data_IF_150582879347
#
_entry.id   IF_150582879347
#
_cell.length_a   1.000
_cell.length_b   1.000
_cell.length_c   1.000
_cell.angle_alpha   90.00
_cell.angle_beta   90.00
_cell.angle_gamma   90.00
#
_symmetry.space_group_name_H-M   'P 1'
#
loop_
_entity.id
_entity.type
_entity.pdbx_description
1 polymer ?
#
# COMPACT_ATOMS: atom_id res chain seq x y z
N UNK A 1 40.99 26.05 9.97
CA UNK A 1 40.47 25.14 9.53
C UNK A 1 38.88 24.52 10.07
N UNK A 2 37.70 25.08 9.98
CA UNK A 2 37.02 24.59 10.95
C UNK A 2 35.54 24.17 10.38
N UNK A 3 35.87 22.61 10.60
CA UNK A 3 34.97 21.63 10.05
C UNK A 3 33.66 21.95 10.73
N UNK A 4 31.99 23.06 9.83
CA UNK A 4 30.99 23.01 10.44
C UNK A 4 30.34 21.74 10.21
N UNK A 5 29.57 20.80 11.11
CA UNK A 5 28.63 19.76 11.09
C UNK A 5 27.62 20.05 10.70
N UNK A 6 26.95 20.05 9.36
CA UNK A 6 26.20 19.79 9.35
C UNK A 6 24.76 18.87 10.03
N UNK A 7 24.05 19.73 10.73
CA UNK A 7 23.11 18.91 11.94
C UNK A 7 22.03 19.10 11.02
N UNK A 8 21.56 17.93 10.23
CA UNK A 8 20.13 18.06 9.72
C UNK A 8 19.15 18.74 10.31
N UNK A 9 18.02 18.55 9.87
CA UNK A 9 16.71 19.55 10.51
C UNK A 9 15.83 17.99 11.44
N UNK A 10 15.90 18.21 12.92
CA UNK A 10 14.87 17.40 13.40
C UNK A 10 14.06 17.73 13.53
N UNK A 11 12.91 17.13 12.64
CA UNK A 11 11.55 17.20 12.51
C UNK A 11 10.82 17.41 13.98
N UNK A 12 10.31 18.22 14.04
CA UNK A 12 8.87 18.29 15.47
C UNK A 12 8.11 17.36 15.24
N UNK A 13 8.22 16.28 15.85
CA UNK A 13 7.18 15.25 16.35
C UNK A 13 6.45 15.86 16.84
N UNK A 14 5.18 16.43 16.14
CA UNK A 14 3.64 16.55 16.88
C UNK A 14 2.89 15.58 17.40
N UNK A 15 3.22 14.37 18.17
CA UNK A 15 2.60 13.39 18.49
C UNK A 15 3.13 13.31 20.08
N UNK A 16 2.02 13.75 21.01
CA UNK A 16 2.50 13.27 22.45
C UNK A 16 2.88 11.82 22.43
N UNK A 17 3.70 11.61 23.12
CA UNK A 17 4.80 10.34 23.46
C UNK A 17 3.44 9.45 23.76
N UNK A 18 3.22 8.24 22.86
CA UNK A 18 2.07 7.17 23.00
C UNK A 18 3.18 6.47 24.44
N UNK A 19 2.54 6.61 25.39
CA UNK A 19 2.86 5.06 26.50
C UNK A 19 2.46 3.83 25.82
N UNK A 20 3.47 3.05 26.15
CA UNK A 20 3.14 1.42 26.69
C UNK A 20 4.67 0.58 26.05
N UNK A 21 4.38 -0.61 26.13
CA UNK A 21 5.70 -1.48 25.89
C UNK A 21 6.13 -1.52 24.09
N UNK A 22 7.15 -1.22 23.81
CA UNK A 22 7.65 -1.10 22.39
C UNK A 22 7.60 -3.03 22.10
N UNK A 23 6.75 -2.99 20.72
CA UNK A 23 6.79 -4.65 20.32
C UNK A 23 7.30 -3.74 18.90
N UNK A 24 8.14 -5.17 18.00
CA UNK A 24 8.94 -5.09 16.96
C UNK A 24 8.33 -6.84 16.24
N UNK A 25 7.51 -6.09 15.03
CA UNK A 25 7.20 -7.59 14.67
C UNK A 25 7.89 -7.11 13.10
N UNK A 26 8.54 -8.80 12.58
CA UNK A 26 9.00 -8.91 11.13
C UNK A 26 8.81 -9.86 10.57
N UNK A 27 8.43 -10.29 9.47
CA UNK A 27 8.32 -11.18 8.63
C UNK A 27 8.75 -10.76 6.91
N UNK A 28 8.88 -11.97 6.67
CA UNK A 28 9.27 -12.34 5.19
C UNK A 28 8.63 -13.33 4.39
N UNK A 29 8.38 -13.29 3.08
CA UNK A 29 7.35 -14.11 2.24
C UNK A 29 8.51 -14.02 1.24
N UNK A 30 8.66 -15.35 -0.13
CA UNK A 30 9.64 -15.70 -1.22
C UNK A 30 10.77 -15.99 -0.96
N UNK A 31 11.41 -15.70 -2.08
CA UNK A 31 13.00 -16.04 -2.30
C UNK A 31 13.74 -14.43 -2.83
N UNK A 32 14.94 -14.51 -3.28
CA UNK A 32 15.90 -13.59 -3.53
C UNK A 32 14.95 -12.83 -4.80
N UNK A 33 14.38 -13.51 -5.46
CA UNK A 33 13.93 -12.83 -7.04
C UNK A 33 12.18 -12.42 -6.42
N UNK A 34 11.70 -12.66 -6.16
CA UNK A 34 10.33 -12.33 -5.02
C UNK A 34 9.99 -12.72 -3.56
N UNK A 35 10.35 -11.50 -3.27
CA UNK A 35 10.21 -11.41 -1.97
C UNK A 35 9.53 -9.64 -1.68
N UNK A 36 8.68 -10.48 -0.06
CA UNK A 36 8.21 -9.37 0.64
C UNK A 36 9.12 -9.78 2.06
N UNK A 37 9.02 -8.30 2.54
CA UNK A 37 9.49 -8.14 3.73
C UNK A 37 9.05 -6.90 4.24
N UNK A 38 8.35 -7.19 5.67
CA UNK A 38 7.42 -6.38 6.62
C UNK A 38 7.85 -6.09 8.25
N UNK A 39 7.83 -4.97 8.10
CA UNK A 39 8.68 -4.55 9.28
C UNK A 39 7.72 -3.88 10.28
N UNK A 40 6.98 -3.64 11.16
CA UNK A 40 5.90 -3.52 12.31
C UNK A 40 6.28 -2.80 13.59
N UNK A 41 6.56 -1.35 13.76
CA UNK A 41 6.84 -1.02 15.66
C UNK A 41 5.43 -1.09 16.01
N UNK A 42 5.40 -1.54 17.41
CA UNK A 42 3.93 -1.07 18.24
C UNK A 42 4.18 -0.34 19.36
N UNK A 43 3.83 0.15 19.83
CA UNK A 43 3.81 1.03 21.38
C UNK A 43 2.46 1.00 21.82
N UNK A 44 2.86 0.09 22.79
CA UNK A 44 1.28 -0.55 23.71
C UNK A 44 -0.14 -0.95 23.23
N UNK A 45 0.49 -1.78 21.87
CA UNK A 45 -0.19 -2.58 21.69
C UNK A 45 -0.76 -1.77 19.97
N UNK A 46 -0.61 -0.94 19.95
CA UNK A 46 -1.02 -0.06 18.28
C UNK A 46 0.27 0.31 17.58
N UNK A 47 0.24 0.40 16.04
CA UNK A 47 0.90 0.93 15.31
C UNK A 47 1.31 1.97 15.48
N UNK A 48 3.20 1.85 15.23
CA UNK A 48 3.25 3.44 15.72
C UNK A 48 4.27 3.52 14.13
N UNK A 49 4.83 2.52 13.35
CA UNK A 49 5.05 2.42 12.20
C UNK A 49 5.36 1.24 11.62
N UNK A 50 5.22 1.24 10.14
CA UNK A 50 5.02 -0.13 9.14
C UNK A 50 6.09 0.45 8.43
N UNK A 51 7.27 -0.81 7.57
CA UNK A 51 8.03 -0.35 6.80
C UNK A 51 6.93 -1.84 6.00
N UNK A 52 7.48 -1.79 4.82
CA UNK A 52 7.10 -3.02 3.64
C UNK A 52 8.39 -2.22 2.39
N UNK A 53 9.01 -3.86 2.09
CA UNK A 53 9.42 -3.84 1.27
C UNK A 53 9.31 -4.65 0.34
N UNK A 54 9.37 -4.56 -1.12
CA UNK A 54 9.02 -6.09 -2.26
C UNK A 54 9.92 -5.74 -3.31
N UNK A 55 10.52 -6.67 -3.65
CA UNK A 55 11.15 -7.15 -4.80
C UNK A 55 10.14 -8.37 -6.01
N UNK A 56 10.16 -7.68 -6.46
CA UNK A 56 10.11 -8.64 -8.13
C UNK A 56 11.07 -7.92 -9.47
N UNK A 57 12.04 -8.24 -9.56
CA UNK A 57 12.66 -7.96 -10.51
C UNK A 57 12.14 -8.26 -11.83
N UNK A 58 12.83 -6.89 -12.64
CA UNK A 58 13.82 -5.82 -11.91
C UNK A 58 13.44 -4.86 -11.14
N UNK A 59 11.84 -4.64 -10.50
CA UNK A 59 10.78 -3.97 -9.63
C UNK A 59 11.11 -3.96 -8.31
N UNK A 60 11.27 -2.92 -7.54
CA UNK A 60 11.41 -2.57 -6.28
C UNK A 60 10.53 -1.82 -5.16
N UNK A 61 9.53 -2.22 -4.34
CA UNK A 61 8.55 -1.55 -4.23
C UNK A 61 9.16 -0.92 -2.49
N UNK A 62 8.85 -0.10 -2.18
CA UNK A 62 9.72 0.59 -0.54
C UNK A 62 8.35 1.40 -0.21
N UNK A 63 8.15 1.14 1.14
CA UNK A 63 6.90 1.89 1.65
C UNK A 63 7.53 2.17 3.07
N UNK A 64 7.42 3.25 3.74
CA UNK A 64 7.88 3.02 5.00
C UNK A 64 6.82 4.96 5.80
N UNK A 65 5.67 4.33 6.56
CA UNK A 65 5.24 5.03 6.88
C UNK A 65 5.06 5.16 8.50
N UNK A 66 5.20 6.43 8.79
CA UNK A 66 5.25 6.76 10.08
C UNK A 66 4.06 7.88 10.53
N UNK A 67 3.64 7.13 11.97
CA UNK A 67 2.59 7.48 12.67
C UNK A 67 3.18 8.88 12.77
N UNK A 68 2.06 10.41 12.64
CA UNK A 68 2.53 11.79 13.38
C UNK A 68 3.51 12.33 12.13
N UNK A 69 3.87 11.72 10.75
CA UNK A 69 4.24 12.32 10.15
C UNK A 69 3.76 13.18 9.29
N UNK A 70 4.61 13.93 8.08
CA UNK A 70 3.85 14.55 7.25
C UNK A 70 3.02 14.48 6.41
N UNK A 71 3.33 13.19 5.67
CA UNK A 71 2.36 12.37 4.80
C UNK A 71 1.32 11.53 5.14
N UNK A 72 0.58 11.30 6.29
CA UNK A 72 -0.15 10.24 6.89
C UNK A 72 -1.08 10.89 8.24
N UNK A 73 -2.39 10.43 7.57
CA UNK A 73 -3.23 10.92 9.35
C UNK A 73 -3.95 9.84 9.18
N UNK A 74 -3.79 9.44 10.89
CA UNK A 74 -3.73 8.38 11.66
C UNK A 74 -5.63 8.60 12.55
N UNK A 75 -6.70 7.47 12.12
CA UNK A 75 -7.48 7.81 12.99
C UNK A 75 -7.69 6.88 13.98
N UNK A 76 -7.96 6.61 15.39
CA UNK A 76 -8.01 5.15 15.79
C UNK A 76 -9.25 4.90 16.23
N UNK A 77 -10.15 3.67 16.06
CA UNK A 77 -11.37 3.34 16.62
C UNK A 77 -11.34 2.45 16.87
N UNK A 78 -11.00 2.24 18.22
CA UNK A 78 -11.32 0.61 19.18
C UNK A 78 -10.23 -0.34 18.68
N UNK A 79 -10.20 -1.35 18.08
CA UNK A 79 -9.66 -2.07 17.57
C UNK A 79 -8.85 -1.63 16.23
N UNK A 80 -9.59 -0.92 15.45
CA UNK A 80 -9.05 -0.34 14.34
C UNK A 80 -8.52 0.57 14.18
N UNK A 81 -7.42 0.89 13.11
CA UNK A 81 -6.71 2.41 12.97
C UNK A 81 -7.26 2.44 11.45
N UNK A 82 -8.04 3.64 10.94
CA UNK A 82 -7.41 4.11 9.71
C UNK A 82 -6.31 5.49 9.51
N UNK A 83 -5.84 4.87 8.39
CA UNK A 83 -4.46 5.64 7.83
C UNK A 83 -4.55 5.99 6.50
N UNK A 84 -4.89 7.46 6.12
CA UNK A 84 -4.90 7.99 5.41
C UNK A 84 -3.83 9.06 4.47
N UNK A 85 -3.21 8.51 3.26
CA UNK A 85 -2.24 8.99 2.79
C UNK A 85 -2.83 10.43 2.25
N UNK A 86 -1.72 11.71 2.36
CA UNK A 86 -2.08 12.87 1.93
C UNK A 86 -2.39 12.73 0.12
N UNK A 87 -2.20 13.70 -0.21
CA UNK A 87 -2.52 13.92 -1.89
C UNK A 87 -3.68 12.47 -2.28
N UNK A 88 -4.52 12.36 -1.65
CA UNK A 88 -4.92 11.64 -2.27
C UNK A 88 -4.55 9.84 -2.66
N UNK A 89 -3.30 9.72 -2.43
CA UNK A 89 -2.18 8.50 -2.33
C UNK A 89 -3.20 7.47 -1.97
N UNK A 90 -4.28 7.39 -1.66
CA UNK A 90 -4.96 6.21 -1.08
C UNK A 90 -5.07 6.44 0.78
N UNK A 91 -5.45 5.03 1.16
CA UNK A 91 -6.08 4.68 2.43
C UNK A 91 -5.42 3.72 3.18
N UNK A 92 -5.05 3.07 4.41
CA UNK A 92 -5.71 1.26 4.64
C UNK A 92 -5.94 1.21 5.86
N UNK A 93 -6.24 0.43 6.41
CA UNK A 93 -6.68 -0.35 8.05
C UNK A 93 -5.63 -0.70 8.29
N UNK A 94 -5.82 -0.70 9.68
CA UNK A 94 -4.94 -1.77 10.50
C UNK A 94 -5.77 -2.33 11.38
N UNK A 95 -6.08 -3.30 11.62
CA UNK A 95 -7.16 -4.12 12.50
C UNK A 95 -5.78 -4.66 13.91
N UNK A 96 -5.81 -4.32 15.27
CA UNK A 96 -5.16 -4.81 16.02
C UNK A 96 -5.77 -6.06 16.53
N UNK A 97 -5.19 -7.26 16.58
CA UNK A 97 -5.44 -8.33 17.26
C UNK A 97 -4.23 -8.45 18.42
N UNK A 98 -4.47 -9.68 19.35
CA UNK A 98 -3.91 -10.48 20.48
C UNK A 98 -2.67 -10.43 19.58
N UNK A 99 -3.08 -11.74 18.60
CA UNK A 99 -2.49 -12.58 18.09
C UNK A 99 -1.68 -12.09 16.52
N UNK A 100 -1.89 -11.22 15.86
CA UNK A 100 -1.88 -10.86 14.92
C UNK A 100 -2.20 -9.11 14.64
N UNK A 101 -1.65 -8.45 13.56
CA UNK A 101 -1.84 -6.74 12.91
C UNK A 101 -2.46 -7.58 11.58
N UNK A 102 -3.08 -6.78 11.21
CA UNK A 102 -4.04 -7.15 9.73
C UNK A 102 -3.80 -5.65 9.07
N UNK A 103 -3.25 -5.78 7.97
CA UNK A 103 -3.05 -4.47 7.10
C UNK A 103 -4.44 -4.54 6.02
N UNK A 104 -5.21 -3.88 5.82
CA UNK A 104 -6.25 -3.95 4.39
C UNK A 104 -5.98 -2.38 3.92
N UNK A 105 -4.67 -2.79 2.36
CA UNK A 105 -4.78 -1.57 1.53
C UNK A 105 -5.67 -1.81 0.90
N UNK A 106 -6.20 -0.09 0.62
CA UNK A 106 -7.39 0.26 -0.29
C UNK A 106 -6.76 1.92 -1.15
N UNK A 107 -6.83 1.38 -2.47
CA UNK A 107 -6.24 2.30 -3.48
C UNK A 107 -5.20 2.92 -2.87
N UNK A 108 -3.78 2.36 -2.63
CA UNK A 108 -2.86 3.14 -2.35
C UNK A 108 -2.15 3.04 -3.61
N UNK A 109 -1.60 4.20 -4.10
CA UNK A 109 -0.98 4.56 -5.04
C UNK A 109 0.62 3.82 -5.37
N UNK A 110 0.45 3.33 -6.61
CA UNK A 110 1.84 2.05 -6.87
C UNK A 110 2.74 3.05 -7.12
N UNK A 111 2.84 4.48 -8.00
CA UNK A 111 3.84 5.54 -8.28
C UNK A 111 4.70 6.13 -7.25
N UNK A 112 4.27 6.06 -6.57
CA UNK A 112 4.89 6.83 -5.40
C UNK A 112 5.81 5.90 -4.50
N UNK A 113 5.33 4.84 -4.43
CA UNK A 113 6.03 3.44 -3.67
C UNK A 113 6.99 3.18 -4.24
N UNK A 114 6.13 2.53 -5.89
CA UNK A 114 7.19 1.48 -6.74
C UNK A 114 7.28 2.18 -7.98
N UNK A 115 7.25 3.08 -8.29
CA UNK A 115 7.43 3.81 -9.59
C UNK A 115 6.85 2.99 -10.89
N UNK A 116 5.72 2.41 -10.49
CA UNK A 116 4.32 2.35 -11.31
C UNK A 116 3.31 2.79 -11.54
N UNK A 117 2.77 2.84 -12.70
CA UNK A 117 1.33 3.19 -12.21
C UNK A 117 0.25 2.43 -11.66
N UNK A 118 -0.63 2.40 -10.84
CA UNK A 118 -1.81 1.57 -10.84
C UNK A 118 -1.93 2.06 -9.22
N UNK A 119 -3.07 1.15 -8.77
CA UNK A 119 -3.51 1.27 -7.51
C UNK A 119 -2.95 -0.53 -6.54
N UNK A 120 -2.44 -0.18 -5.59
CA UNK A 120 -2.38 -1.71 -4.19
C UNK A 120 -3.82 -1.59 -3.29
N UNK A 121 -4.81 -2.73 -4.07
CA UNK A 121 -5.46 -3.51 -3.19
C UNK A 121 -5.37 -4.36 -2.43
N UNK A 122 -5.57 -4.75 -1.27
CA UNK A 122 -4.73 -6.30 -1.01
C UNK A 122 -4.94 -6.37 0.48
N UNK A 123 -4.45 -7.40 1.27
CA UNK A 123 -4.22 -7.50 2.39
C UNK A 123 -2.96 -7.87 2.97
N UNK A 124 -2.33 -7.66 4.15
CA UNK A 124 -0.97 -8.07 4.39
C UNK A 124 -1.29 -8.32 6.33
N UNK A 125 -1.32 -9.53 6.58
CA UNK A 125 -1.08 -10.05 8.43
C UNK A 125 0.17 -10.54 8.85
N UNK A 126 0.15 -9.61 9.94
CA UNK A 126 2.14 -10.39 10.14
C UNK A 126 1.08 -10.71 11.90
N UNK A 127 1.77 -12.42 12.03
CA UNK A 127 1.47 -12.87 13.17
C UNK A 127 2.58 -12.68 14.15
N UNK A 128 2.27 -12.87 15.48
CA UNK A 128 3.68 -12.38 16.72
C UNK A 128 3.64 -13.93 17.03
N UNK A 129 5.01 -14.18 17.04
CA UNK A 129 6.00 -14.75 17.25
C UNK A 129 6.19 -16.02 15.78
N UNK A 130 5.60 -15.50 14.58
CA UNK A 130 5.71 -15.66 13.36
C UNK A 130 6.45 -14.94 12.59
N UNK A 131 7.94 -16.22 11.93
CA UNK A 131 8.46 -14.54 10.87
C UNK A 131 8.05 -15.17 9.49
N UNK A 132 7.01 -15.65 9.29
CA UNK A 132 6.39 -15.92 7.48
C UNK A 132 5.30 -14.58 8.10
N UNK A 133 5.18 -14.01 6.86
CA UNK A 133 4.00 -13.15 6.58
C UNK A 133 3.21 -13.96 5.29
N UNK A 134 1.47 -12.84 5.68
CA UNK A 134 0.50 -14.09 4.59
C UNK A 134 0.29 -12.15 4.32
N UNK A 135 0.14 -12.51 2.78
CA UNK A 135 0.26 -11.39 1.95
C UNK A 135 -0.84 -11.83 0.16
N UNK A 136 -2.09 -10.78 0.32
CA UNK A 136 -2.88 -11.15 -0.44
C UNK A 136 -3.12 -9.78 -1.75
N UNK A 137 -3.04 -9.68 -3.17
CA UNK A 137 -3.12 -8.56 -3.83
C UNK A 137 -2.44 -7.89 -3.77
N UNK A 138 -1.45 -7.59 -2.52
CA UNK A 138 -0.67 -6.28 -2.26
C UNK A 138 0.50 -6.73 -3.23
N UNK A 139 1.29 -7.72 -3.98
CA UNK A 139 1.68 -7.69 -4.93
C UNK A 139 1.75 -8.44 -6.53
N UNK A 140 0.11 -8.39 -6.81
CA UNK A 140 -0.76 -8.84 -7.54
C UNK A 140 0.05 -8.15 -9.09
N UNK A 141 -0.06 -8.27 -10.19
CA UNK A 141 -0.08 -7.58 -11.23
C UNK A 141 -1.03 -7.06 -11.60
N UNK A 142 -1.53 -5.91 -11.78
CA UNK A 142 -2.83 -5.35 -12.58
C UNK A 142 -2.23 -5.71 -13.87
N UNK A 143 -2.44 -6.97 -14.68
CA UNK A 143 -2.99 -7.23 -15.68
C UNK A 143 -4.45 -5.81 -15.94
N UNK A 144 -4.06 -4.87 -16.87
CA UNK A 144 -5.53 -4.26 -17.04
C UNK A 144 -5.91 -5.09 -17.79
N UNK A 145 -7.07 -6.65 -17.73
CA UNK A 145 -8.02 -6.94 -18.37
C UNK A 145 -8.57 -5.78 -19.92
N UNK A 146 -8.18 -5.96 -20.94
CA UNK A 146 -8.59 -5.31 -22.01
C UNK A 146 -10.29 -5.32 -21.69
N UNK A 147 -11.02 -3.97 -21.72
CA UNK A 147 -12.28 -3.23 -21.70
C UNK A 147 -12.90 -4.86 -22.21
N UNK A 148 -13.96 -5.66 -21.15
CA UNK A 148 -15.07 -6.08 -22.13
C UNK A 148 -15.20 -5.65 -23.72
N UNK A 149 -15.18 -6.52 -25.08
CA UNK A 149 -15.01 -5.92 -25.81
C UNK A 149 -16.50 -5.30 -26.28
N UNK A 150 -16.93 -4.02 -26.00
CA UNK A 150 -18.24 -3.75 -26.33
C UNK A 150 -18.95 -4.24 -27.82
N UNK A 151 -20.08 -5.47 -27.26
CA UNK A 151 -20.69 -5.75 -28.35
C UNK A 151 -20.58 -5.14 -29.59
N UNK A 152 -20.59 -4.77 -30.94
CA UNK A 152 -20.46 -4.02 -31.59
C UNK A 152 -21.68 -4.31 -31.69
N UNK A 153 -23.41 -3.43 -32.09
CA UNK A 153 -24.27 -3.54 -32.41
C UNK A 153 -24.55 -4.38 -34.21
N UNK A 154 -24.87 -5.45 -34.56
CA UNK A 154 -24.56 -6.05 -35.70
C UNK A 154 -25.46 -4.55 -36.97
N UNK A 155 -24.50 -4.34 -37.79
CA UNK A 155 -24.52 -2.96 -38.87
C UNK A 155 -26.19 -3.33 -39.49
N UNK A 156 -27.07 -2.79 -38.72
CA UNK A 156 -28.03 -2.35 -39.39
C UNK A 156 -27.91 -2.51 -41.41
N UNK A 157 -28.32 -3.50 -41.88
CA UNK A 157 -28.60 -3.29 -43.33
C UNK A 157 -29.16 -1.85 -43.96
N UNK A 158 -28.36 -0.84 -44.34
CA UNK A 158 -29.25 -0.26 -44.82
C UNK A 158 -28.62 -0.10 -46.27
N UNK A 159 -29.38 -0.11 -47.24
CA UNK A 159 -29.47 0.27 -48.79
C UNK A 159 -28.69 -0.87 -49.67
N UNK A 160 -30.13 -1.05 -50.22
CA UNK A 160 -29.28 -1.22 -52.02
C UNK A 160 -31.04 -1.52 -52.71
N UNK A 161 -31.99 -0.87 -53.18
CA UNK A 161 -32.55 -0.85 -54.38
C UNK A 161 -33.23 0.96 -54.78
N UNK A 162 -32.98 2.17 -55.67
CA UNK A 162 -32.79 1.94 -57.08
C UNK A 162 -32.78 3.16 -57.73
N UNK A 163 -31.93 3.73 -58.38
CA UNK A 163 -31.83 5.02 -58.68
C UNK A 163 -32.87 4.81 -60.23
N UNK A 164 -33.53 5.78 -60.91
CA UNK A 164 -34.49 5.90 -61.77
C UNK A 164 -33.75 5.63 -63.58
N UNK A 165 -34.74 5.37 -64.23
CA UNK A 165 -34.30 5.39 -65.96
C UNK A 165 -35.46 6.03 -66.33
N UNK A 166 -35.60 6.51 -66.91
CA UNK A 166 -36.36 7.08 -68.39
C UNK A 166 -38.07 7.54 -67.77
#
# INVERSE_FOLDING_TARGET
>A
MHKAQHKGPQQKRQGGARRGRLEKLACQLGNEDRQARIAVELIGGRVESIAYYSKWKPRTCSVHIVRDDAYSKWEDTGHVTVVTLNEEKGSFLIDHSRRAVKFLFREIDRERFCGMHGKITGSLTVTRGRAQCELEGVMDYFEEQPAPAVPVPPATPAELQGVPLS
#
